data_IF_630625564314
#
_entry.id   IF_630625564314
#
_cell.length_a   1.000
_cell.length_b   1.000
_cell.length_c   1.000
_cell.angle_alpha   90.00
_cell.angle_beta   90.00
_cell.angle_gamma   90.00
#
_symmetry.space_group_name_H-M   'P 1'
#
loop_
_entity.id
_entity.type
_entity.pdbx_description
1 polymer ?
#
# COMPACT_ATOMS: atom_id res chain seq x y z
N UNK A 1 -10.52 -3.96 9.42
CA UNK A 1 -9.59 -2.63 9.83
C UNK A 1 -10.09 -3.12 11.51
N UNK A 2 -8.90 -3.77 12.75
CA UNK A 2 -9.02 -3.72 13.36
C UNK A 2 -7.60 -3.45 14.49
N UNK A 3 -8.23 -1.92 15.20
CA UNK A 3 -7.17 -1.46 15.73
C UNK A 3 -6.63 -1.98 16.89
N UNK A 4 -5.46 -2.53 17.45
CA UNK A 4 -5.11 -3.31 18.44
C UNK A 4 -4.73 -2.39 19.67
N UNK A 5 -4.72 -1.19 19.28
CA UNK A 5 -3.52 -0.04 20.32
C UNK A 5 -3.87 0.96 19.86
N UNK A 6 -4.01 2.19 20.91
CA UNK A 6 -3.87 3.57 20.72
C UNK A 6 -3.62 4.56 21.60
N UNK A 7 -2.32 4.52 21.27
CA UNK A 7 -1.69 5.98 22.58
C UNK A 7 -0.98 7.17 21.88
N UNK A 8 -1.22 8.16 22.73
CA UNK A 8 -0.63 9.32 22.61
C UNK A 8 0.90 9.74 23.00
N UNK A 9 2.00 10.27 21.97
CA UNK A 9 3.02 10.14 21.90
C UNK A 9 3.50 11.76 22.79
N UNK A 10 4.33 11.37 23.41
CA UNK A 10 4.91 12.94 24.30
C UNK A 10 4.72 13.23 25.19
N UNK A 11 5.14 14.15 25.67
CA UNK A 11 4.22 14.60 27.47
C UNK A 11 3.57 15.50 27.03
N UNK A 12 2.21 15.79 27.42
CA UNK A 12 1.19 17.24 27.49
C UNK A 12 2.04 18.31 27.81
N UNK A 13 2.03 19.28 26.19
CA UNK A 13 2.62 20.66 26.13
C UNK A 13 1.43 21.77 26.49
N UNK A 14 0.29 21.18 26.55
CA UNK A 14 -0.76 22.09 27.23
C UNK A 14 -1.32 23.09 25.73
N UNK A 15 -0.35 23.65 24.54
CA UNK A 15 -0.58 24.56 23.69
C UNK A 15 -0.48 23.33 22.66
N UNK A 16 -0.35 22.21 22.44
CA UNK A 16 0.22 20.88 21.68
C UNK A 16 -0.68 20.12 21.05
N UNK A 17 -1.23 19.39 20.20
CA UNK A 17 -1.79 18.51 19.74
C UNK A 17 -0.92 17.26 19.92
N UNK A 18 -0.73 16.40 20.76
CA UNK A 18 -0.03 15.03 20.90
C UNK A 18 -0.23 14.29 19.78
N UNK A 19 0.48 13.58 19.47
CA UNK A 19 0.39 12.88 18.25
C UNK A 19 -0.02 11.76 18.38
N UNK A 20 -0.90 10.56 17.63
CA UNK A 20 -1.47 9.59 18.41
C UNK A 20 -0.95 8.42 17.33
N UNK A 21 -0.59 7.81 17.79
CA UNK A 21 -0.29 6.47 17.69
C UNK A 21 -1.02 5.04 17.72
N UNK A 22 -1.53 4.59 15.93
CA UNK A 22 -2.12 3.54 16.31
C UNK A 22 -1.82 2.50 16.09
N UNK A 23 -1.82 1.09 16.51
CA UNK A 23 -1.03 -0.05 16.87
C UNK A 23 -2.48 -1.35 16.08
N UNK A 24 -2.00 -1.20 14.88
CA UNK A 24 -3.21 -2.76 13.94
C UNK A 24 -2.43 -3.63 13.50
N UNK A 25 -3.37 -4.82 13.61
CA UNK A 25 -3.44 -6.35 14.07
C UNK A 25 -2.19 -6.94 13.16
N UNK A 26 -2.58 -6.34 11.78
CA UNK A 26 -1.80 -6.61 10.27
C UNK A 26 -1.43 -5.14 9.73
N UNK A 27 -0.09 -5.33 9.04
CA UNK A 27 0.52 -4.48 8.58
C UNK A 27 0.01 -4.09 7.58
N UNK A 28 -1.04 -4.56 6.57
CA UNK A 28 -1.49 -4.39 5.24
C UNK A 28 -2.76 -3.31 5.66
N UNK A 29 -3.12 -3.19 6.43
CA UNK A 29 -4.39 -2.16 6.92
C UNK A 29 -3.57 -0.96 7.71
N UNK A 30 -2.47 -0.71 8.22
CA UNK A 30 -1.83 0.07 8.40
C UNK A 30 -1.40 1.09 7.20
N UNK A 31 -1.30 0.28 5.88
CA UNK A 31 -1.07 0.47 4.52
C UNK A 31 -1.96 0.66 3.84
N UNK A 32 -3.43 0.56 4.14
CA UNK A 32 -4.42 0.89 3.35
C UNK A 32 -4.83 2.05 3.92
N UNK A 33 -4.57 2.26 5.62
CA UNK A 33 -4.73 4.08 5.58
C UNK A 33 -3.56 5.35 5.14
N UNK A 34 -2.30 4.25 4.61
CA UNK A 34 -1.55 5.36 4.47
C UNK A 34 -1.14 5.71 2.67
N UNK A 35 -2.00 4.17 2.14
CA UNK A 35 -2.63 4.83 0.37
C UNK A 35 -3.55 5.71 0.64
N UNK A 36 -4.50 5.67 1.29
CA UNK A 36 -5.95 6.32 1.19
C UNK A 36 -5.47 7.57 1.96
N UNK A 37 -4.29 7.88 2.57
CA UNK A 37 -4.30 9.65 3.11
C UNK A 37 -4.60 10.54 2.96
N UNK A 38 -4.45 10.94 1.11
CA UNK A 38 -4.99 12.00 0.39
C UNK A 38 -6.61 11.89 0.53
N UNK A 39 -7.48 11.22 1.07
CA UNK A 39 -8.98 11.21 1.19
C UNK A 39 -8.72 11.45 2.77
N UNK A 40 -8.12 11.91 3.77
CA UNK A 40 -8.25 12.44 4.80
C UNK A 40 -8.49 14.30 4.71
N UNK A 41 -9.19 14.50 5.19
CA UNK A 41 -10.06 16.26 4.86
C UNK A 41 -8.58 17.15 5.48
N UNK A 42 -8.19 17.65 4.51
CA UNK A 42 -7.34 18.82 4.37
C UNK A 42 -7.51 19.83 5.24
N UNK A 43 -8.76 20.36 5.11
CA UNK A 43 -8.63 21.25 5.79
C UNK A 43 -8.52 21.02 7.55
N UNK A 44 -8.57 20.48 8.02
CA UNK A 44 -8.19 20.19 9.46
C UNK A 44 -6.84 19.81 9.37
N UNK A 45 -5.32 20.00 8.91
CA UNK A 45 -4.21 20.01 9.06
C UNK A 45 -3.46 18.55 9.60
N UNK A 46 -4.88 17.67 9.14
CA UNK A 46 -3.72 16.28 9.96
C UNK A 46 -2.96 15.63 8.93
N UNK A 47 -2.10 15.05 9.51
CA UNK A 47 -1.20 14.58 8.72
C UNK A 47 -0.62 13.23 9.48
N UNK A 48 -0.40 11.97 8.60
CA UNK A 48 -0.41 10.78 9.09
C UNK A 48 0.82 10.42 8.13
N UNK A 49 1.59 9.71 8.90
CA UNK A 49 3.32 8.68 8.40
C UNK A 49 3.15 7.54 8.99
N UNK A 50 4.19 6.95 8.71
CA UNK A 50 4.46 5.46 9.15
C UNK A 50 5.50 5.62 10.55
N UNK A 51 5.23 5.20 11.60
CA UNK A 51 6.02 4.79 12.14
C UNK A 51 7.40 3.85 11.73
N UNK A 52 8.28 4.44 11.89
CA UNK A 52 10.10 4.07 10.84
C UNK A 52 10.87 3.90 11.91
N UNK A 53 11.30 2.73 11.42
CA UNK A 53 12.89 2.09 12.47
C UNK A 53 13.46 3.89 11.42
N UNK A 54 15.38 3.99 12.57
CA UNK A 54 15.99 5.05 12.04
C UNK A 54 15.95 4.64 10.68
N UNK A 55 16.87 3.40 10.19
CA UNK A 55 17.09 3.13 9.29
C UNK A 55 16.38 3.10 8.12
N UNK A 56 14.82 2.92 8.30
CA UNK A 56 13.71 3.23 6.87
C UNK A 56 13.35 4.48 7.03
N UNK A 57 13.56 5.45 7.93
CA UNK A 57 13.65 7.41 8.08
C UNK A 57 14.57 7.27 7.09
N UNK A 58 16.15 6.98 7.39
CA UNK A 58 17.33 7.45 6.11
C UNK A 58 16.78 7.14 5.06
N UNK A 59 16.96 5.74 4.52
CA UNK A 59 16.00 5.31 3.13
C UNK A 59 15.27 6.03 3.12
N UNK A 60 14.33 6.73 3.37
CA UNK A 60 12.95 7.41 3.01
C UNK A 60 13.76 8.52 2.86
N UNK A 61 14.24 9.28 3.68
CA UNK A 61 14.88 10.66 3.47
C UNK A 61 15.68 10.57 2.40
N UNK A 62 16.85 9.64 1.97
CA UNK A 62 17.45 9.78 0.46
C UNK A 62 16.80 9.34 -0.77
N UNK A 63 15.22 8.81 -0.85
CA UNK A 63 14.53 8.52 -1.78
C UNK A 63 13.43 10.39 -1.81
N UNK A 64 13.48 11.20 -0.89
CA UNK A 64 12.49 12.37 -1.28
C UNK A 64 13.85 13.02 -1.61
N UNK A 65 14.99 12.90 -0.94
CA UNK A 65 16.55 13.91 -1.81
C UNK A 65 16.18 13.65 -3.54
N UNK A 66 16.60 12.26 -3.46
CA UNK A 66 16.20 11.97 -5.00
C UNK A 66 15.15 12.12 -5.83
N UNK A 67 13.91 11.77 -5.06
CA UNK A 67 12.62 12.71 -5.95
C UNK A 67 13.00 13.99 -6.27
N UNK A 68 13.53 15.03 -5.31
CA UNK A 68 13.61 16.46 -5.47
C UNK A 68 13.99 16.34 -6.62
N UNK A 69 15.72 16.17 -6.72
CA UNK A 69 16.34 16.18 -7.83
C UNK A 69 15.87 15.51 -9.17
N UNK A 70 15.30 14.80 -9.22
CA UNK A 70 14.69 14.17 -10.40
C UNK A 70 13.34 14.98 -10.97
N UNK A 71 12.89 15.95 -9.64
CA UNK A 71 11.70 16.23 -9.74
C UNK A 71 12.48 17.76 -10.86
N UNK A 72 13.21 18.60 -10.12
CA UNK A 72 13.86 19.61 -10.25
C UNK A 72 14.66 19.79 -11.94
N UNK A 73 14.97 18.15 -12.76
CA UNK A 73 15.18 18.06 -13.52
C UNK A 73 14.21 17.83 -14.72
N UNK A 74 13.14 18.17 -14.45
CA UNK A 74 11.48 17.64 -15.00
C UNK A 74 11.19 16.63 -14.89
N UNK A 75 11.30 15.04 -14.60
CA UNK A 75 10.76 13.91 -14.32
C UNK A 75 9.53 14.01 -13.79
N UNK A 76 8.46 13.12 -14.13
CA UNK A 76 7.19 13.33 -13.50
C UNK A 76 7.24 11.93 -12.60
N UNK A 77 7.99 12.01 -11.44
CA UNK A 77 7.92 10.72 -10.84
C UNK A 77 7.71 11.50 -9.11
N UNK A 78 7.34 10.29 -8.71
CA UNK A 78 6.21 9.82 -7.78
C UNK A 78 6.96 8.74 -7.15
N UNK A 79 6.81 9.01 -5.20
CA UNK A 79 6.77 7.89 -4.39
C UNK A 79 5.55 7.19 -4.18
N UNK A 80 5.95 5.89 -4.66
CA UNK A 80 4.50 5.09 -3.98
C UNK A 80 5.32 3.74 -3.41
N UNK A 81 4.67 3.04 -2.54
CA UNK A 81 4.87 1.86 -2.15
C UNK A 81 4.33 0.30 -3.02
N UNK A 82 5.16 -0.39 -3.34
CA UNK A 82 5.51 -1.49 -4.29
C UNK A 82 5.91 -2.42 -3.49
N UNK A 83 5.37 -3.66 -3.33
CA UNK A 83 5.43 -4.89 -2.26
C UNK A 83 5.32 -4.38 -0.82
N UNK A 84 4.83 -3.01 -0.01
CA UNK A 84 4.96 -2.71 0.95
C UNK A 84 6.33 -1.72 1.38
N UNK A 85 7.20 -1.70 -0.13
CA UNK A 85 8.48 -0.87 0.03
C UNK A 85 8.10 0.48 -0.51
N UNK A 86 8.93 1.52 -0.37
CA UNK A 86 8.12 2.91 -1.03
C UNK A 86 9.91 3.00 -2.11
N UNK A 87 9.15 3.31 -3.48
CA UNK A 87 10.04 3.00 -4.85
C UNK A 87 9.42 4.73 -5.24
N UNK A 88 10.57 5.25 -6.39
CA UNK A 88 10.38 6.36 -7.12
C UNK A 88 9.93 5.33 -8.43
N UNK A 89 8.59 5.79 -8.73
CA UNK A 89 7.93 5.37 -9.96
C UNK A 89 7.72 6.84 -10.84
N UNK A 90 8.01 6.68 -12.07
CA UNK A 90 7.39 7.63 -12.84
C UNK A 90 6.01 7.43 -13.12
N UNK A 91 5.30 8.50 -13.65
CA UNK A 91 3.76 8.76 -13.89
C UNK A 91 3.93 8.48 -15.32
N UNK A 92 4.15 7.28 -15.60
CA UNK A 92 4.14 7.14 -17.05
C UNK A 92 2.56 7.49 -17.59
N UNK A 93 2.26 8.62 -18.34
CA UNK A 93 1.55 9.01 -19.27
C UNK A 93 0.82 7.94 -20.13
N UNK A 94 -0.30 7.24 -19.89
CA UNK A 94 -0.67 5.96 -20.69
C UNK A 94 0.33 5.06 -21.43
N UNK A 95 0.65 4.42 -20.67
CA UNK A 95 1.46 2.44 -21.08
C UNK A 95 -0.09 2.45 -20.56
N UNK A 96 -1.01 1.77 -21.28
CA UNK A 96 -2.04 0.55 -21.76
C UNK A 96 -1.07 0.05 -21.44
N UNK A 97 -0.91 -1.16 -20.15
CA UNK A 97 -0.68 -2.55 -20.26
C UNK A 97 -1.71 -3.71 -21.21
N UNK A 98 -0.97 -3.01 -22.55
CA UNK A 98 -1.40 -4.28 -23.20
C UNK A 98 -1.72 -5.51 -22.24
N UNK A 99 -2.85 -5.86 -21.32
CA UNK A 99 -3.02 -6.96 -20.69
C UNK A 99 -2.47 -8.18 -22.39
N UNK A 100 -1.44 -8.62 -21.89
CA UNK A 100 -1.68 -9.94 -22.82
C UNK A 100 -2.61 -10.72 -23.15
N UNK A 101 -3.59 -11.19 -23.95
CA UNK A 101 -5.17 -11.73 -23.42
C UNK A 101 -4.76 -12.97 -22.66
N UNK A 102 -4.44 -13.16 -21.68
CA UNK A 102 -4.00 -14.18 -20.36
C UNK A 102 -5.23 -14.79 -20.46
N UNK A 103 -5.53 -16.14 -21.40
CA UNK A 103 -7.61 -16.84 -20.94
C UNK A 103 -7.37 -16.35 -19.41
N UNK A 104 -8.30 -15.58 -18.86
CA UNK A 104 -8.96 -15.86 -17.52
C UNK A 104 -8.96 -16.84 -16.95
N UNK A 105 -7.78 -17.53 -16.30
CA UNK A 105 -8.54 -19.42 -15.24
C UNK A 105 -9.97 -18.85 -14.68
N UNK A 106 -10.62 -19.07 -15.74
CA UNK A 106 -11.85 -19.50 -14.76
C UNK A 106 -11.73 -20.74 -13.79
N UNK A 107 -11.68 -20.14 -12.61
CA UNK A 107 -11.61 -21.60 -12.17
C UNK A 107 -13.41 -22.20 -12.01
N UNK A 108 -13.10 -23.49 -13.13
CA UNK A 108 -14.14 -24.20 -13.50
C UNK A 108 -13.87 -25.07 -11.91
N UNK A 109 -14.99 -24.69 -11.13
CA UNK A 109 -14.24 -26.40 -10.11
C UNK A 109 -16.07 -27.03 -10.73
N UNK A 110 -15.88 -28.15 -11.58
CA UNK A 110 -16.87 -28.89 -12.08
C UNK A 110 -16.47 -29.91 -11.11
N UNK A 111 -17.72 -30.56 -9.74
CA UNK A 111 -17.97 -31.83 -9.43
C UNK A 111 -17.64 -33.12 -10.56
N UNK A 112 -16.92 -33.51 -10.21
CA UNK A 112 -16.37 -34.87 -10.52
C UNK A 112 -17.21 -35.92 -9.83
N UNK A 113 -18.79 -35.89 -10.32
CA UNK A 113 -19.62 -37.05 -10.06
C UNK A 113 -19.26 -38.57 -10.89
N UNK A 114 -18.49 -39.44 -10.30
CA UNK A 114 -18.48 -40.59 -11.39
C UNK A 114 -17.08 -40.73 -11.86
N UNK A 115 -16.21 -41.37 -11.05
CA UNK A 115 -15.77 -42.67 -11.68
C UNK A 115 -16.24 -44.17 -12.17
N UNK A 116 -16.43 -44.25 -13.29
CA UNK A 116 -15.93 -45.75 -13.57
C UNK A 116 -17.54 -46.54 -13.30
N UNK A 117 -18.67 -46.55 -14.45
CA UNK A 117 -19.34 -47.81 -14.39
C UNK A 117 -18.79 -48.04 -16.05
N UNK A 118 -18.06 -49.17 -15.88
CA UNK A 118 -17.79 -49.58 -18.05
C UNK A 118 -19.42 -50.38 -18.28
N UNK A 119 -19.47 -49.24 -19.47
CA UNK A 119 -20.37 -50.37 -20.52
C UNK A 119 -19.34 -51.73 -21.21
N UNK A 120 -19.55 -53.01 -20.82
CA UNK A 120 -19.23 -53.92 -21.97
C UNK A 120 -20.60 -54.81 -21.54
N UNK A 121 -21.27 -54.82 -22.86
CA UNK A 121 -22.59 -55.42 -23.48
C UNK A 121 -22.12 -57.11 -22.90
N UNK A 122 -23.00 -57.81 -22.41
CA UNK A 122 -23.45 -59.02 -22.83
C UNK A 122 -24.33 -59.82 -21.33
#
# INVERSE_FOLDING_TARGET
MEIIGVTRLGRNNGNGAQPLKLTFRNSEEAMIVIRNKKKINKNRKIYTDLDRTLLRRDNMKKLKDELKIRKDKGENVSIKYVDNTPRIVTSSSNLKLNKPNSPQLACIYQNVSGLNTTVDEF
#
